data_IF_708522179995
#
_entry.id   IF_708522179995
#
_cell.length_a   1.000
_cell.length_b   1.000
_cell.length_c   1.000
_cell.angle_alpha   90.00
_cell.angle_beta   90.00
_cell.angle_gamma   90.00
#
_symmetry.space_group_name_H-M   'P 1'
#
loop_
_entity.id
_entity.type
_entity.pdbx_description
1 polymer ?
#
# COMPACT_ATOMS: atom_id res chain seq x y z
N UNK A 1 -8.80 11.17 -14.03
CA UNK A 1 -7.96 10.15 -13.26
C UNK A 1 -8.76 9.84 -11.63
N UNK A 2 -8.75 8.96 -11.36
CA UNK A 2 -9.71 8.98 -9.97
C UNK A 2 -8.13 8.12 -9.01
N UNK A 3 -8.98 7.84 -7.07
CA UNK A 3 -8.25 8.05 -6.59
C UNK A 3 -8.41 5.74 -6.18
N UNK A 4 -7.49 5.71 -6.26
CA UNK A 4 -7.77 3.58 -5.98
C UNK A 4 -7.37 3.90 -4.26
N UNK A 5 -8.56 3.16 -3.48
CA UNK A 5 -7.95 3.15 -2.31
C UNK A 5 -7.40 1.35 -1.81
N UNK A 6 -6.38 1.10 -1.09
CA UNK A 6 -5.66 0.04 -1.17
C UNK A 6 -5.16 -0.03 -0.19
N UNK A 7 -4.85 -1.41 0.50
CA UNK A 7 -3.30 -1.13 1.43
C UNK A 7 -2.14 -2.96 1.28
N UNK A 8 -1.27 -2.57 1.02
CA UNK A 8 -0.12 -3.79 1.07
C UNK A 8 0.21 -4.15 1.67
N UNK A 9 0.19 -5.37 2.29
CA UNK A 9 0.33 -6.16 3.32
C UNK A 9 1.64 -6.53 3.33
N UNK A 10 3.30 -6.28 4.19
CA UNK A 10 4.44 -6.12 3.70
C UNK A 10 5.00 -7.97 4.75
N UNK A 11 5.89 -8.36 4.64
CA UNK A 11 5.83 -9.55 5.12
C UNK A 11 7.25 -9.73 6.02
N UNK A 12 7.79 -8.19 6.14
CA UNK A 12 8.82 -7.48 6.81
C UNK A 12 8.13 -7.06 8.20
N UNK A 13 8.62 -7.81 9.78
CA UNK A 13 7.82 -7.07 11.22
C UNK A 13 9.17 -5.92 11.25
N UNK A 14 10.37 -5.74 11.03
CA UNK A 14 10.59 -4.66 11.99
C UNK A 14 11.63 -3.55 10.49
N UNK A 15 10.33 -2.81 10.31
CA UNK A 15 10.62 -1.61 9.36
C UNK A 15 11.22 -0.53 10.72
N UNK A 16 11.92 0.39 10.67
CA UNK A 16 12.65 1.04 11.73
C UNK A 16 12.20 2.31 10.75
N UNK A 17 12.17 3.50 11.54
CA UNK A 17 11.92 5.00 11.38
C UNK A 17 12.18 5.40 10.59
N UNK A 18 13.67 5.31 10.27
CA UNK A 18 14.22 5.64 9.30
C UNK A 18 13.62 5.19 7.96
N UNK A 19 13.30 3.97 7.39
CA UNK A 19 12.89 3.49 6.32
C UNK A 19 11.33 4.05 6.12
N UNK A 20 10.41 4.12 7.73
CA UNK A 20 9.42 4.93 7.59
C UNK A 20 9.41 6.09 6.32
N UNK A 21 10.35 7.31 6.82
CA UNK A 21 10.71 8.00 6.28
C UNK A 21 11.09 8.49 4.97
N UNK A 22 12.07 7.21 4.59
CA UNK A 22 11.96 7.02 2.91
C UNK A 22 10.60 6.57 2.35
N UNK A 23 10.03 5.85 2.64
CA UNK A 23 8.46 5.62 2.36
C UNK A 23 7.89 6.70 2.37
N UNK A 24 8.00 7.48 3.52
CA UNK A 24 6.92 8.86 3.10
C UNK A 24 7.21 9.70 1.91
N UNK A 25 8.76 9.61 2.15
CA UNK A 25 9.38 10.38 1.00
C UNK A 25 8.90 10.08 -0.46
N UNK A 26 9.17 8.89 -0.63
CA UNK A 26 8.62 8.30 -1.80
C UNK A 26 7.57 8.10 -2.08
N UNK A 27 6.50 7.68 -1.33
CA UNK A 27 5.22 7.82 -1.12
C UNK A 27 4.19 8.93 -0.42
N UNK A 28 3.74 10.14 -1.10
CA UNK A 28 3.47 11.01 -0.16
C UNK A 28 1.84 10.63 0.06
N UNK A 29 1.10 9.75 -1.06
CA UNK A 29 -0.10 9.36 -0.80
C UNK A 29 -0.28 7.91 0.12
N UNK A 30 0.90 7.24 0.90
CA UNK A 30 0.35 6.60 1.55
C UNK A 30 0.81 7.03 3.28
N UNK A 31 0.02 6.07 4.36
CA UNK A 31 -0.21 5.77 5.75
C UNK A 31 0.79 4.85 6.40
N UNK A 32 1.36 4.33 7.12
CA UNK A 32 2.17 3.10 7.40
C UNK A 32 1.55 2.89 8.74
N UNK A 33 1.33 1.70 8.86
CA UNK A 33 0.68 0.90 10.34
C UNK A 33 1.51 0.11 10.64
N UNK A 34 0.98 -0.75 11.97
CA UNK A 34 1.45 -1.27 12.59
C UNK A 34 0.48 -2.44 13.72
N UNK A 35 0.02 -3.73 13.14
CA UNK A 35 -1.26 -4.32 13.31
C UNK A 35 -0.70 -5.62 14.05
N UNK A 36 -0.77 -6.16 15.80
CA UNK A 36 -0.83 -7.47 15.54
C UNK A 36 1.07 -7.88 15.34
N UNK A 37 2.02 -7.38 15.05
CA UNK A 37 3.05 -7.65 14.33
C UNK A 37 3.38 -7.77 12.96
N UNK A 38 1.87 -7.14 12.30
CA UNK A 38 2.00 -7.04 10.79
C UNK A 38 2.32 -5.81 10.63
N UNK A 39 3.15 -5.05 9.57
CA UNK A 39 3.23 -3.88 9.28
C UNK A 39 2.42 -3.77 7.99
N UNK A 40 1.88 -2.70 7.18
CA UNK A 40 1.10 -2.59 6.62
C UNK A 40 1.04 -1.53 6.21
N UNK A 41 1.13 -0.58 4.63
CA UNK A 41 0.79 0.48 3.89
C UNK A 41 -0.25 0.62 3.26
N UNK A 42 -1.21 1.86 3.59
CA UNK A 42 -2.58 1.99 2.95
C UNK A 42 -2.04 3.27 2.07
N UNK A 43 -2.65 3.30 0.74
CA UNK A 43 -2.83 3.94 -0.66
C UNK A 43 -3.54 5.08 -0.90
N UNK A 44 -3.90 6.16 -0.85
CA UNK A 44 -4.46 6.60 -1.45
C UNK A 44 -4.22 6.99 -2.94
N UNK A 45 -3.90 6.54 -3.73
CA UNK A 45 -3.00 6.37 -5.02
C UNK A 45 -4.19 7.02 -5.99
N UNK A 46 -3.84 8.64 -6.41
CA UNK A 46 -4.29 8.97 -8.15
C UNK A 46 -4.02 7.89 -8.96
N UNK A 47 -4.36 7.92 -9.73
CA UNK A 47 -3.88 6.75 -11.49
C UNK A 47 -4.85 6.93 -12.55
N UNK A 48 -5.11 6.79 -13.75
CA UNK A 48 -5.60 6.09 -14.67
C UNK A 48 -6.57 4.89 -14.39
N UNK A 49 -5.63 3.97 -13.88
CA UNK A 49 -6.53 2.89 -13.63
C UNK A 49 -6.07 1.97 -12.34
N UNK A 50 -6.77 1.01 -11.92
CA UNK A 50 -6.08 0.49 -10.40
C UNK A 50 -5.21 -0.34 -10.56
N UNK A 51 -4.98 -1.42 -11.88
CA UNK A 51 -3.97 -1.89 -12.13
C UNK A 51 -2.38 -0.75 -12.10
N UNK A 52 -2.47 0.06 -12.78
CA UNK A 52 -1.35 1.43 -13.18
C UNK A 52 -1.77 1.58 -11.66
N UNK A 53 -1.97 1.83 -10.47
CA UNK A 53 -2.27 2.63 -9.41
C UNK A 53 -1.50 1.23 -8.48
N UNK A 54 -1.93 0.02 -8.56
CA UNK A 54 -1.12 -0.93 -7.75
C UNK A 54 0.27 -1.41 -8.23
N UNK A 55 0.55 -1.76 -9.20
CA UNK A 55 2.18 -1.77 -10.02
C UNK A 55 2.56 -0.71 -9.62
N UNK A 56 2.80 0.12 -9.65
CA UNK A 56 3.18 1.53 -9.58
C UNK A 56 3.32 1.46 -7.72
N UNK A 57 2.98 1.18 -6.77
CA UNK A 57 2.54 1.10 -5.62
C UNK A 57 3.86 0.30 -4.92
N UNK A 58 3.97 -1.16 -5.78
CA UNK A 58 4.31 -2.37 -5.27
C UNK A 58 5.67 -1.91 -5.96
N UNK A 59 6.31 -1.89 -6.63
CA UNK A 59 7.14 -0.94 -8.17
C UNK A 59 7.55 -0.20 -7.03
N UNK A 60 7.18 1.10 -6.43
CA UNK A 60 7.70 2.01 -5.59
C UNK A 60 8.13 1.30 -4.19
N UNK A 61 7.58 0.34 -3.70
CA UNK A 61 7.98 -0.35 -2.43
C UNK A 61 9.19 -1.16 -2.54
N UNK A 62 9.42 -1.84 -4.11
CA UNK A 62 10.40 -2.50 -4.07
C UNK A 62 11.36 -1.94 -4.54
N UNK A 63 11.39 -0.80 -4.91
CA UNK A 63 12.61 0.21 -5.44
C UNK A 63 13.09 -0.06 -3.78
N UNK A 64 12.65 0.21 -2.71
CA UNK A 64 13.22 0.90 -1.49
C UNK A 64 13.55 -0.68 -0.63
N UNK A 65 13.33 -1.92 -1.42
CA UNK A 65 14.20 -2.99 -0.64
C UNK A 65 12.78 -3.47 0.03
N UNK A 66 11.86 -3.20 0.08
CA UNK A 66 10.56 -3.84 0.64
C UNK A 66 9.74 -4.95 -0.06
N UNK A 67 9.55 -5.97 0.64
CA UNK A 67 8.80 -7.13 0.16
C UNK A 67 7.48 -6.98 0.16
N UNK A 68 6.19 -6.58 -0.61
CA UNK A 68 4.98 -6.72 -0.55
C UNK A 68 4.65 -7.88 -0.54
N UNK A 69 3.49 -8.60 -0.02
CA UNK A 69 2.85 -9.96 0.07
C UNK A 69 2.01 -9.41 -0.14
N UNK A 70 0.72 -8.98 -0.16
CA UNK A 70 -0.73 -9.07 -1.01
C UNK A 70 -0.83 -7.89 -0.35
N UNK A 71 -1.84 -7.47 -1.67
CA UNK A 71 -2.71 -6.53 -1.54
C UNK A 71 -4.43 -6.68 -0.79
N UNK A 72 -4.97 -6.05 -0.02
CA UNK A 72 -6.22 -6.02 0.24
C UNK A 72 -7.04 -4.78 0.07
N UNK A 73 -7.94 -4.99 -0.55
CA UNK A 73 -8.73 -3.94 -0.91
C UNK A 73 -10.71 -4.18 -0.42
N UNK A 74 -10.71 -3.00 0.12
CA UNK A 74 -12.24 -2.80 0.76
C UNK A 74 -13.08 -2.78 -0.88
N UNK A 75 -13.71 -4.42 -0.88
CA UNK A 75 -14.94 -4.31 -1.75
C UNK A 75 -16.18 -3.43 -0.94
N UNK A 76 -17.15 -2.41 -1.38
CA UNK A 76 -17.97 -2.10 -0.36
C UNK A 76 -19.09 -3.06 -0.84
N UNK A 77 -19.47 -2.98 0.38
CA UNK A 77 -20.72 -3.83 0.67
C UNK A 77 -22.53 -4.32 -0.48
N UNK A 78 -22.45 -2.99 -1.08
CA UNK A 78 -23.10 -3.03 -1.73
C UNK A 78 -22.58 -4.15 -3.09
N UNK A 79 -21.79 -4.10 -3.69
CA UNK A 79 -21.24 -5.37 -4.45
C UNK A 79 -21.29 -6.57 -4.11
N UNK A 80 -21.70 -6.99 -2.63
CA UNK A 80 -22.07 -8.72 -2.40
C UNK A 80 -23.63 -8.98 -2.68
N UNK A 81 -24.58 -7.97 -3.03
CA UNK A 81 -26.04 -8.15 -3.33
C UNK A 81 -26.16 -8.27 -4.71
N UNK A 82 -25.58 -9.53 -4.86
CA UNK A 82 -26.16 -9.80 -6.66
C UNK A 82 -26.45 -11.23 -6.46
#
# INVERSE_FOLDING_TARGET
MKTYEFTVILSDPDIDTSTVDTIYGKCADSSIGRSHGTVYIAFDRESTSLDVALHSAIDDLRHLGLTPLRVEMDIPELAMAS
#
